data_IF_407630294416
#
_entry.id   IF_407630294416
#
_cell.length_a   1.000
_cell.length_b   1.000
_cell.length_c   1.000
_cell.angle_alpha   90.00
_cell.angle_beta   90.00
_cell.angle_gamma   90.00
#
_symmetry.space_group_name_H-M   'P 1'
#
loop_
_entity.id
_entity.type
_entity.pdbx_description
1 polymer ?
#
# COMPACT_ATOMS: atom_id res chain seq x y z
N UNK A 1 3.07 -3.19 8.28
CA UNK A 1 2.21 -2.78 7.49
C UNK A 1 2.84 -4.08 6.21
N UNK A 2 2.29 -4.46 4.98
CA UNK A 2 2.68 -4.65 3.91
C UNK A 2 1.49 -5.18 2.51
N UNK A 3 1.96 -4.69 1.29
CA UNK A 3 1.41 -4.69 0.22
C UNK A 3 0.59 -6.29 0.51
N UNK A 4 -0.86 -6.14 -0.43
CA UNK A 4 -1.75 -7.35 -0.26
C UNK A 4 -2.23 -7.23 -1.66
N UNK A 5 -2.64 -8.25 -2.11
CA UNK A 5 -4.06 -8.03 -3.08
C UNK A 5 -5.43 -8.15 -2.27
N UNK A 6 -6.42 -7.61 -2.09
CA UNK A 6 -7.90 -7.57 -1.92
C UNK A 6 -8.45 -8.66 -3.29
N UNK A 7 -10.30 -8.98 -2.37
CA UNK A 7 -10.79 -10.30 -3.10
C UNK A 7 -10.71 -9.86 -4.79
N UNK A 8 -11.42 -8.55 -5.09
CA UNK A 8 -11.11 -8.41 -6.00
C UNK A 8 -10.01 -7.76 -7.17
N UNK A 9 -8.78 -8.35 -6.48
CA UNK A 9 -7.58 -8.11 -7.02
C UNK A 9 -6.74 -6.63 -7.55
N UNK A 10 -7.54 -5.69 -6.56
CA UNK A 10 -6.39 -4.55 -6.30
C UNK A 10 -5.71 -4.54 -5.29
N UNK A 11 -4.50 -3.60 -5.71
CA UNK A 11 -3.43 -3.87 -4.66
C UNK A 11 -3.75 -3.00 -3.05
N UNK A 12 -3.28 -3.27 -2.04
CA UNK A 12 -3.35 -2.18 -0.94
C UNK A 12 -2.22 -2.56 -0.05
N UNK A 13 -2.36 -1.52 0.31
CA UNK A 13 -0.94 -1.43 1.84
C UNK A 13 -1.72 -0.98 2.85
N UNK A 14 -1.27 -1.52 3.52
CA UNK A 14 -2.47 -1.57 5.67
C UNK A 14 -1.85 -2.59 6.24
N UNK A 15 -2.09 -2.55 7.30
CA UNK A 15 -1.79 -3.89 8.48
C UNK A 15 -3.29 -4.78 8.23
N UNK A 16 -2.67 -6.26 8.13
CA UNK A 16 -3.45 -7.10 8.45
C UNK A 16 -5.02 -6.91 9.04
N UNK A 17 -6.09 -6.98 8.21
CA UNK A 17 -7.18 -7.17 8.46
C UNK A 17 -8.48 -7.21 9.65
N UNK A 18 -8.08 -7.01 10.71
CA UNK A 18 -8.67 -7.12 12.11
C UNK A 18 -8.30 -5.70 12.81
N UNK A 19 -6.90 -5.01 13.09
CA UNK A 19 -6.82 -3.80 13.89
C UNK A 19 -6.71 -2.46 13.51
N UNK A 20 -6.43 -2.40 11.81
CA UNK A 20 -5.44 -1.12 11.32
C UNK A 20 -6.63 -0.06 10.73
N UNK A 21 -6.76 1.13 11.05
CA UNK A 21 -7.73 1.99 10.80
C UNK A 21 -6.99 2.63 9.32
N UNK A 22 -6.15 2.28 8.93
CA UNK A 22 -5.26 2.76 7.61
C UNK A 22 -5.04 1.45 6.52
N UNK A 23 -5.84 1.62 5.96
CA UNK A 23 -5.61 0.85 4.17
C UNK A 23 -6.21 1.77 3.10
N UNK A 24 -4.86 1.85 1.95
CA UNK A 24 -4.82 2.84 1.27
C UNK A 24 -5.15 1.39 -0.06
N UNK A 25 -6.19 1.44 -0.90
CA UNK A 25 -6.12 0.66 -2.45
C UNK A 25 -5.81 1.37 -3.27
N UNK A 26 -4.83 1.13 -3.82
CA UNK A 26 -4.36 1.85 -5.67
C UNK A 26 -5.71 1.49 -6.79
N UNK A 27 -5.42 2.13 -7.54
CA UNK A 27 -6.19 2.05 -8.96
C UNK A 27 -5.73 -0.06 -9.68
N UNK A 28 -4.07 -0.30 -9.17
CA UNK A 28 -4.31 -1.43 -9.70
C UNK A 28 -4.41 -2.75 -9.66
N UNK A 29 -4.58 -3.15 -10.70
CA UNK A 29 -5.22 -5.06 -10.62
C UNK A 29 -4.23 -6.23 -10.34
N UNK A 30 -3.52 -7.31 -9.82
CA UNK A 30 -2.83 -8.25 -10.30
C UNK A 30 -4.07 -9.52 -10.15
N UNK A 31 -3.80 -10.14 -11.46
CA UNK A 31 -4.55 -11.65 -11.50
C UNK A 31 -3.97 -12.80 -10.47
N UNK A 32 -2.58 -12.49 -9.93
CA UNK A 32 -1.83 -12.84 -8.52
C UNK A 32 -1.98 -12.48 -7.46
N UNK A 33 -2.42 -13.73 -6.15
CA UNK A 33 -2.20 -12.38 -4.83
C UNK A 33 -1.05 -12.66 -4.38
N UNK A 34 -0.69 -11.19 -4.12
CA UNK A 34 0.25 -10.89 -3.36
C UNK A 34 0.33 -10.74 -1.58
N UNK A 35 1.10 -11.07 -0.80
CA UNK A 35 1.45 -10.68 0.47
C UNK A 35 2.75 -10.29 0.95
N UNK A 36 2.96 -9.34 0.92
CA UNK A 36 4.51 -9.01 1.20
C UNK A 36 4.54 -7.54 1.98
N UNK A 37 5.63 -7.90 2.96
CA UNK A 37 5.52 -6.94 3.94
C UNK A 37 6.26 -5.77 2.98
N UNK A 38 5.85 -4.40 3.79
CA UNK A 38 6.38 -2.98 3.35
C UNK A 38 7.78 -3.10 3.37
N UNK A 39 8.63 -2.86 2.31
CA UNK A 39 10.31 -2.99 2.80
C UNK A 39 10.85 -1.66 2.83
N UNK A 40 11.79 -1.54 3.58
CA UNK A 40 12.10 -0.28 4.05
C UNK A 40 12.89 0.78 2.73
N UNK A 41 12.88 -0.08 1.58
CA UNK A 41 13.02 0.92 0.82
C UNK A 41 11.37 1.58 -0.15
N UNK A 42 10.44 0.77 0.28
CA UNK A 42 9.29 1.52 -0.02
C UNK A 42 9.02 2.61 0.75
N UNK A 43 9.41 2.54 2.10
CA UNK A 43 9.11 3.57 2.97
C UNK A 43 10.17 4.96 2.28
N UNK A 44 11.23 4.63 2.06
CA UNK A 44 11.85 5.73 1.20
C UNK A 44 11.54 6.34 0.38
N UNK A 45 10.78 5.17 -1.00
CA UNK A 45 10.24 6.28 -1.71
C UNK A 45 8.97 6.61 -1.98
N UNK A 46 8.29 6.37 -0.73
CA UNK A 46 6.90 7.10 -0.03
C UNK A 46 7.43 8.58 0.37
N UNK A 47 8.75 8.39 0.76
CA UNK A 47 8.90 9.89 1.53
C UNK A 47 7.97 10.42 2.61
N UNK A 48 7.61 9.29 3.67
CA UNK A 48 6.92 9.69 4.60
C UNK A 48 6.47 8.09 5.63
N UNK A 49 7.13 8.23 6.88
CA UNK A 49 6.50 7.22 7.89
C UNK A 49 5.45 6.60 8.06
N UNK A 50 4.75 5.60 7.94
CA UNK A 50 3.53 5.24 8.43
C UNK A 50 2.97 5.95 9.25
N UNK A 51 3.13 6.42 10.38
CA UNK A 51 2.75 7.25 11.40
C UNK A 51 1.87 8.94 10.70
N UNK A 52 2.65 9.36 9.86
CA UNK A 52 2.37 10.80 9.29
C UNK A 52 1.62 10.65 8.30
N UNK A 53 1.05 9.43 7.83
CA UNK A 53 0.02 9.44 6.47
C UNK A 53 -1.13 9.36 6.60
N UNK A 54 -1.67 9.78 7.94
CA UNK A 54 -3.02 10.48 7.84
C UNK A 54 -3.43 11.94 8.01
N UNK A 55 -1.89 12.42 7.76
CA UNK A 55 -2.13 13.55 7.32
C UNK A 55 -1.13 14.44 6.39
N UNK A 56 -0.76 13.31 5.77
CA UNK A 56 0.05 13.02 4.52
C UNK A 56 -1.07 13.41 3.19
N UNK A 57 -1.73 14.13 2.83
CA UNK A 57 -2.72 14.55 1.67
C UNK A 57 -2.62 13.88 0.57
N UNK A 58 -0.95 13.36 0.17
CA UNK A 58 -0.45 12.79 -0.75
C UNK A 58 -0.12 11.70 -0.98
N UNK A 59 -0.60 10.93 0.10
CA UNK A 59 -0.07 9.65 0.33
C UNK A 59 -1.11 8.47 -0.35
N UNK A 60 -2.04 8.46 -0.67
CA UNK A 60 -2.86 7.93 -1.82
C UNK A 60 -1.99 8.05 -3.24
N UNK A 61 -1.49 8.67 -3.73
CA UNK A 61 -0.69 9.40 -5.38
C UNK A 61 1.00 8.75 -4.86
N UNK A 62 1.06 8.53 -3.45
CA UNK A 62 2.56 7.91 -3.95
C UNK A 62 2.70 6.63 -3.88
N UNK A 63 1.58 6.10 -2.57
CA UNK A 63 1.20 4.70 -2.63
C UNK A 63 0.70 3.59 -4.34
N UNK A 64 0.08 4.62 -4.77
CA UNK A 64 -0.10 5.09 -6.00
C UNK A 64 0.50 4.55 -7.05
N UNK A 65 1.71 5.61 -6.91
CA UNK A 65 2.78 5.26 -7.86
C UNK A 65 3.71 4.38 -7.52
N UNK A 66 3.63 4.03 -6.22
CA UNK A 66 5.00 2.71 -6.03
C UNK A 66 3.76 1.01 -6.27
N UNK A 67 2.53 1.21 -6.29
CA UNK A 67 1.96 0.23 -6.73
C UNK A 67 2.27 -0.04 -8.43
N UNK A 68 3.18 0.39 -8.86
CA UNK A 68 3.16 0.20 -10.37
C UNK A 68 4.40 -0.58 -10.25
N UNK A 69 5.15 -0.76 -9.53
CA UNK A 69 5.87 -2.33 -9.74
C UNK A 69 5.65 -3.33 -9.86
N UNK A 70 4.50 -3.61 -9.56
CA UNK A 70 3.85 -4.68 -9.42
C UNK A 70 3.12 -5.38 -10.94
N UNK A 71 3.32 -4.66 -11.91
CA UNK A 71 2.95 -4.86 -12.74
C UNK A 71 3.39 -5.80 -13.85
#
# INVERSE_FOLDING_TARGET
>A
MQWYTNESGYICLGKQWQFAEFHIQTSQRLEKHISQPLSQNDLEEIGSYPEDWPYDGSIQEKVESLARRFQ
#
